data_IF_940363215301
#
_entry.id   IF_940363215301
#
_cell.length_a   1.000
_cell.length_b   1.000
_cell.length_c   1.000
_cell.angle_alpha   90.00
_cell.angle_beta   90.00
_cell.angle_gamma   90.00
#
_symmetry.space_group_name_H-M   'P 1'
#
loop_
_entity.id
_entity.type
_entity.pdbx_description
1 polymer ?
#
# COMPACT_ATOMS: atom_id res chain seq x y z
N UNK A 1 -10.64 0.13 -20.22
CA UNK A 1 -10.09 0.00 -18.25
C UNK A 1 -9.30 0.09 -18.26
N UNK A 2 -8.80 0.74 -17.07
CA UNK A 2 -7.41 1.04 -17.30
C UNK A 2 -6.85 0.50 -15.67
N UNK A 3 -7.94 0.00 -15.01
CA UNK A 3 -7.53 -0.66 -13.49
C UNK A 3 -6.89 -1.82 -13.56
N UNK A 4 -5.81 -2.36 -13.29
CA UNK A 4 -5.14 -3.19 -13.19
C UNK A 4 -5.09 -4.20 -11.45
N UNK A 5 -5.25 -5.37 -11.22
CA UNK A 5 -5.22 -5.98 -10.30
C UNK A 5 -4.08 -7.08 -9.85
N UNK A 6 -3.68 -7.70 -8.52
CA UNK A 6 -2.46 -8.88 -8.60
C UNK A 6 -3.17 -9.56 -7.50
N UNK A 7 -3.14 -11.01 -7.41
CA UNK A 7 -3.63 -11.41 -6.42
C UNK A 7 -2.89 -12.71 -6.23
N UNK A 8 -2.15 -12.89 -5.86
CA UNK A 8 -0.65 -14.35 -5.30
C UNK A 8 -1.20 -14.42 -3.54
N UNK A 9 -2.21 -15.73 -3.45
CA UNK A 9 -2.33 -16.54 -2.56
C UNK A 9 -0.96 -16.92 -1.42
N UNK A 10 -0.33 -17.16 -2.46
CA UNK A 10 0.82 -17.96 -2.23
C UNK A 10 1.99 -17.80 -2.72
N UNK A 11 2.95 -16.28 -2.23
CA UNK A 11 4.06 -15.50 -2.98
C UNK A 11 5.50 -16.96 -3.47
N UNK A 12 5.41 -17.62 -1.82
CA UNK A 12 6.50 -18.28 -1.64
C UNK A 12 6.88 -19.34 -3.08
N UNK A 13 5.83 -19.58 -3.92
CA UNK A 13 6.15 -20.55 -5.45
C UNK A 13 7.01 -19.45 -6.56
N UNK A 14 7.59 -18.17 -5.83
CA UNK A 14 8.32 -17.97 -6.63
C UNK A 14 9.65 -18.08 -6.41
N UNK A 15 9.90 -18.40 -5.02
CA UNK A 15 11.46 -18.70 -4.57
C UNK A 15 11.44 -20.37 -4.42
N UNK A 16 12.94 -20.17 -5.01
CA UNK A 16 13.10 -21.86 -5.34
C UNK A 16 13.82 -22.35 -3.44
N UNK A 17 14.10 -21.49 -2.85
CA UNK A 17 14.06 -21.76 -1.55
C UNK A 17 13.55 -21.11 -0.54
N UNK A 18 12.70 -21.06 0.76
CA UNK A 18 12.27 -20.17 1.39
C UNK A 18 13.17 -19.08 1.68
N UNK A 19 12.71 -18.21 1.66
CA UNK A 19 13.15 -16.58 1.78
C UNK A 19 14.01 -16.68 3.29
N UNK A 20 13.48 -17.23 4.43
CA UNK A 20 13.63 -17.59 5.71
C UNK A 20 13.04 -18.51 6.40
N UNK A 21 13.59 -19.47 6.77
CA UNK A 21 12.68 -20.32 8.11
C UNK A 21 11.51 -20.00 8.65
N UNK A 22 11.41 -18.75 8.84
CA UNK A 22 10.79 -18.19 9.77
C UNK A 22 9.38 -17.82 9.23
N UNK A 23 9.49 -17.79 7.73
CA UNK A 23 8.48 -17.17 6.71
C UNK A 23 7.84 -18.14 6.17
N UNK A 24 6.72 -18.41 6.89
CA UNK A 24 5.69 -19.57 7.22
C UNK A 24 4.72 -19.12 5.80
N UNK A 25 4.26 -18.02 5.77
CA UNK A 25 3.18 -17.63 4.85
C UNK A 25 3.60 -16.68 4.42
N UNK A 26 3.52 -16.51 3.02
CA UNK A 26 3.59 -15.20 1.91
C UNK A 26 2.26 -15.11 1.10
N UNK A 27 2.00 -14.04 1.12
CA UNK A 27 1.31 -13.30 0.27
C UNK A 27 1.01 -11.94 -0.41
N UNK A 28 0.74 -11.93 -1.48
CA UNK A 28 0.90 -10.52 -1.92
C UNK A 28 -0.61 -10.17 -2.49
N UNK A 29 -1.41 -8.64 -2.39
CA UNK A 29 -2.79 -8.43 -3.14
C UNK A 29 -2.43 -7.17 -3.75
N UNK A 30 -2.72 -6.77 -4.45
CA UNK A 30 -2.40 -4.97 -5.53
C UNK A 30 -3.76 -4.81 -6.01
N UNK A 31 -3.76 -3.65 -5.60
CA UNK A 31 -5.13 -2.53 -6.83
C UNK A 31 -3.86 -1.77 -7.31
N UNK A 32 -4.34 -1.16 -8.54
CA UNK A 32 -3.55 -0.24 -9.63
C UNK A 32 -4.20 0.84 -10.24
N UNK A 33 -4.49 1.61 -10.19
CA UNK A 33 -5.58 2.64 -10.87
C UNK A 33 -4.91 3.42 -12.09
N UNK A 34 -4.99 3.38 -12.97
CA UNK A 34 -4.20 3.74 -14.32
C UNK A 34 -4.92 5.01 -15.08
N UNK A 35 -4.04 6.09 -15.03
CA UNK A 35 -4.21 7.22 -15.89
C UNK A 35 -3.67 7.50 -16.58
N UNK A 36 -4.08 7.93 -18.00
CA UNK A 36 -3.35 8.40 -19.03
C UNK A 36 -3.23 7.29 -19.70
N UNK A 37 -3.71 6.55 -19.62
CA UNK A 37 -3.47 5.03 -20.33
C UNK A 37 -3.71 3.37 -18.86
N UNK A 38 -3.75 2.12 -19.93
CA UNK A 38 -3.62 1.21 -18.83
C UNK A 38 -2.27 0.58 -18.56
N UNK A 39 -1.37 1.43 -19.57
CA UNK A 39 0.42 0.78 -19.36
C UNK A 39 0.86 0.54 -18.60
N UNK A 40 0.76 1.77 -17.44
CA UNK A 40 1.69 1.62 -15.87
C UNK A 40 1.01 0.80 -14.91
N UNK A 41 -0.68 0.60 -15.23
CA UNK A 41 -1.09 -0.50 -14.30
C UNK A 41 -0.98 -1.97 -15.03
N UNK A 42 -1.03 -2.13 -15.85
CA UNK A 42 -0.78 -3.22 -16.05
C UNK A 42 0.94 -3.98 -16.04
N UNK A 43 1.75 -3.03 -16.36
CA UNK A 43 3.64 -3.10 -16.05
C UNK A 43 3.51 -3.42 -14.47
N UNK A 44 2.72 -2.90 -13.65
CA UNK A 44 2.78 -2.89 -11.74
C UNK A 44 2.66 -3.79 -11.49
N UNK A 45 0.93 -4.28 -12.01
CA UNK A 45 0.52 -5.85 -11.77
C UNK A 45 1.81 -7.07 -12.22
N UNK A 46 1.88 -6.89 -13.32
CA UNK A 46 3.14 -7.68 -14.33
C UNK A 46 4.47 -8.24 -13.34
N UNK A 47 4.91 -6.71 -12.70
CA UNK A 47 5.88 -7.21 -12.39
C UNK A 47 6.68 -6.32 -10.99
N UNK A 48 5.81 -5.89 -10.11
CA UNK A 48 6.07 -5.35 -8.85
C UNK A 48 5.97 -6.57 -7.72
N UNK A 49 5.29 -7.34 -8.18
CA UNK A 49 5.88 -9.10 -7.03
C UNK A 49 7.17 -9.40 -7.10
N UNK A 50 7.32 -9.82 -8.51
CA UNK A 50 8.56 -10.17 -8.90
C UNK A 50 9.78 -9.27 -8.42
N UNK A 51 9.69 -8.19 -8.67
CA UNK A 51 10.82 -6.93 -8.11
C UNK A 51 10.80 -7.35 -6.60
N UNK A 52 9.66 -7.14 -6.00
CA UNK A 52 9.91 -8.03 -4.31
C UNK A 52 10.40 -9.33 -4.45
N UNK A 53 9.88 -10.24 -4.67
CA UNK A 53 10.79 -11.91 -4.72
C UNK A 53 12.09 -11.55 -5.07
N UNK A 54 12.59 -10.51 -6.00
CA UNK A 54 13.94 -10.78 -5.98
C UNK A 54 15.05 -9.95 -5.24
N UNK A 55 14.35 -8.75 -4.21
CA UNK A 55 15.22 -8.55 -3.24
C UNK A 55 14.94 -9.01 -2.11
N UNK A 56 13.82 -9.60 -1.81
CA UNK A 56 13.65 -10.66 -0.26
C UNK A 56 15.25 -11.11 -0.26
N UNK A 57 15.81 -10.98 1.33
CA UNK A 57 16.57 -11.43 1.99
C UNK A 57 17.28 -12.84 1.93
N UNK A 58 18.37 -13.15 1.10
CA UNK A 58 18.65 -14.53 1.29
C UNK A 58 19.61 -14.90 2.29
N UNK A 59 19.14 -15.80 3.09
CA UNK A 59 20.45 -16.31 4.34
C UNK A 59 19.58 -15.84 5.90
N UNK A 60 18.26 -15.61 5.46
CA UNK A 60 17.50 -15.72 6.94
C UNK A 60 17.45 -13.64 7.13
N UNK A 61 16.17 -13.91 7.91
CA UNK A 61 15.60 -12.33 8.17
C UNK A 61 16.16 -11.58 9.77
N UNK A 62 17.16 -11.15 10.23
CA UNK A 62 17.65 -10.54 11.05
C UNK A 62 16.82 -9.17 11.25
N UNK A 63 16.25 -8.96 10.67
CA UNK A 63 15.38 -7.59 11.38
C UNK A 63 14.00 -7.09 10.22
N UNK A 64 13.01 -8.74 9.91
CA UNK A 64 12.01 -8.37 9.58
C UNK A 64 11.46 -7.71 9.34
N UNK A 65 10.84 -6.40 10.26
CA UNK A 65 10.64 -5.07 9.51
C UNK A 65 11.45 -4.13 8.64
N UNK A 66 12.33 -4.06 8.70
CA UNK A 66 13.03 -3.31 7.89
C UNK A 66 13.55 -3.88 7.09
N UNK A 67 13.25 -4.96 6.70
CA UNK A 67 14.34 -5.90 5.59
C UNK A 67 12.98 -5.86 4.61
N UNK A 68 11.84 -6.07 5.32
CA UNK A 68 10.40 -5.95 4.07
C UNK A 68 10.39 -4.48 4.10
N UNK A 69 10.37 -3.71 5.03
CA UNK A 69 10.32 -2.37 3.81
C UNK A 69 11.29 -1.87 2.77
N UNK A 70 12.61 -2.62 3.20
CA UNK A 70 13.74 -2.01 1.91
C UNK A 70 13.08 -2.85 0.66
N UNK A 71 12.69 -4.04 0.85
CA UNK A 71 11.89 -4.87 -0.23
C UNK A 71 10.79 -3.89 -0.76
N UNK A 72 10.01 -3.38 -0.28
CA UNK A 72 9.33 -2.91 -0.89
C UNK A 72 9.42 -1.40 -1.77
N UNK A 73 10.31 -0.86 -0.78
CA UNK A 73 10.97 0.35 -1.57
C UNK A 73 11.74 0.31 -2.80
N UNK A 74 12.42 -1.33 -2.73
CA UNK A 74 13.56 -1.17 -3.91
C UNK A 74 12.61 -1.53 -4.96
N UNK A 75 11.89 -2.69 -4.25
CA UNK A 75 10.65 -3.14 -5.41
C UNK A 75 9.78 -2.13 -7.03
N UNK A 76 9.14 -1.12 -5.32
CA UNK A 76 8.44 -0.14 -6.40
C UNK A 76 9.13 0.76 -7.27
N UNK A 77 10.89 1.50 -6.65
CA UNK A 77 11.58 2.02 -7.54
C UNK A 77 12.08 1.06 -8.63
N UNK A 78 12.41 0.00 -8.70
CA UNK A 78 12.71 -0.49 -9.50
C UNK A 78 11.84 -1.12 -10.70
N UNK A 79 10.52 -1.13 -10.14
CA UNK A 79 9.16 -0.95 -11.33
C UNK A 79 9.10 -0.18 -12.16
N UNK A 80 9.09 1.28 -11.19
CA UNK A 80 8.98 2.69 -11.92
C UNK A 80 9.88 3.07 -12.48
N UNK A 81 11.08 2.94 -12.27
CA UNK A 81 12.75 2.69 -13.34
C UNK A 81 12.73 2.00 -14.72
N UNK A 82 11.84 0.53 -14.51
CA UNK A 82 11.66 -0.42 -15.40
C UNK A 82 10.46 -0.17 -16.29
N UNK A 83 9.57 0.49 -15.98
CA UNK A 83 8.54 1.29 -16.95
C UNK A 83 8.88 2.65 -17.61
N UNK A 84 9.39 3.42 -16.43
CA UNK A 84 9.84 4.99 -17.26
C UNK A 84 11.04 4.57 -18.33
N UNK A 85 11.92 3.53 -18.59
CA UNK A 85 12.70 2.88 -18.96
C UNK A 85 11.95 2.49 -21.03
N UNK A 86 11.24 2.31 -20.56
CA UNK A 86 9.88 1.31 -21.88
C UNK A 86 8.70 2.85 -22.22
N UNK A 87 8.76 3.59 -21.10
CA UNK A 87 8.11 4.78 -22.13
C UNK A 87 9.03 5.49 -22.72
N UNK A 88 10.09 5.55 -22.48
CA UNK A 88 10.64 6.95 -22.92
C UNK A 88 11.52 6.49 -24.56
N UNK A 89 11.62 5.23 -24.79
CA UNK A 89 11.82 4.45 -25.99
C UNK A 89 10.36 4.59 -26.99
N UNK A 90 9.56 4.48 -26.94
CA UNK A 90 7.86 4.67 -27.35
C UNK A 90 8.15 5.96 -28.31
N UNK A 91 6.88 6.12 -29.06
CA UNK A 91 6.93 7.32 -29.98
C UNK A 91 5.70 7.57 -30.52
N UNK A 92 4.92 8.53 -30.17
CA UNK A 92 4.71 9.46 -29.02
C UNK A 92 5.58 8.32 -27.54
N UNK A 93 6.04 9.30 -26.65
CA UNK A 93 6.56 8.94 -25.57
C UNK A 93 4.95 8.56 -24.37
N UNK A 94 5.07 7.34 -23.90
CA UNK A 94 3.74 7.37 -22.86
C UNK A 94 3.88 8.50 -21.91
N UNK A 95 2.45 8.51 -21.19
CA UNK A 95 2.23 9.92 -20.48
C UNK A 95 1.74 8.86 -19.39
N UNK A 96 1.19 7.53 -19.27
CA UNK A 96 0.75 6.91 -18.02
C UNK A 96 1.32 6.95 -17.03
N UNK A 97 0.35 6.59 -16.13
CA UNK A 97 0.46 6.71 -14.42
C UNK A 97 -0.22 6.00 -14.15
N UNK A 98 0.14 5.35 -12.65
CA UNK A 98 -0.79 3.93 -11.95
C UNK A 98 -0.55 4.84 -10.84
N UNK A 99 -1.72 4.64 -9.81
CA UNK A 99 -1.43 4.65 -8.14
C UNK A 99 -1.06 3.10 -8.23
N UNK A 100 -0.83 2.90 -6.53
CA UNK A 100 -0.43 1.42 -6.38
C UNK A 100 -1.09 1.55 -4.98
N UNK A 101 -2.03 0.69 -4.45
CA UNK A 101 -1.78 0.25 -3.06
C UNK A 101 -1.60 -1.44 -3.10
N UNK A 102 -0.78 -2.18 -2.37
CA UNK A 102 -0.01 -2.98 -1.84
C UNK A 102 -0.05 -3.63 -0.89
N UNK A 103 -0.78 -4.92 -0.31
CA UNK A 103 -0.70 -5.48 0.88
C UNK A 103 0.09 -6.71 1.02
N UNK A 104 1.47 -6.97 1.52
CA UNK A 104 2.20 -8.60 1.41
C UNK A 104 1.85 -8.69 2.64
N UNK A 105 1.26 -9.95 3.22
CA UNK A 105 0.86 -10.73 4.37
C UNK A 105 2.13 -11.48 4.46
N UNK A 106 3.26 -11.44 5.55
CA UNK A 106 4.11 -11.89 6.00
C UNK A 106 3.88 -12.69 7.54
N UNK A 107 3.87 -14.12 7.61
CA UNK A 107 3.00 -14.69 8.47
C UNK A 107 1.98 -13.70 8.89
N UNK A 108 1.59 -13.14 9.73
CA UNK A 108 0.80 -12.88 10.72
C UNK A 108 0.47 -11.52 10.82
N UNK A 109 1.66 -10.36 9.62
CA UNK A 109 1.60 -9.22 9.88
C UNK A 109 1.32 -8.80 8.19
N UNK A 110 0.63 -7.98 8.15
CA UNK A 110 0.45 -7.12 6.82
C UNK A 110 1.28 -6.18 6.71
N UNK A 111 2.27 -5.99 5.49
CA UNK A 111 2.81 -5.08 5.14
C UNK A 111 2.46 -3.79 4.09
N UNK A 112 1.89 -3.01 3.95
CA UNK A 112 1.50 -2.18 3.19
C UNK A 112 1.84 -1.20 2.56
N UNK A 113 2.21 -1.06 1.19
CA UNK A 113 2.45 0.39 0.71
C UNK A 113 1.63 1.02 -0.68
N UNK A 114 1.46 2.31 -0.35
CA UNK A 114 0.43 2.91 -0.83
C UNK A 114 1.38 3.74 -1.59
N UNK A 115 1.08 4.25 -2.78
CA UNK A 115 1.30 5.61 -3.47
C UNK A 115 0.06 6.43 -3.96
N UNK A 116 -0.18 6.92 -4.94
CA UNK A 116 -1.62 7.76 -4.83
C UNK A 116 -2.73 7.90 -3.96
N UNK A 117 -4.39 7.80 -4.38
CA UNK A 117 -5.23 7.52 -3.51
C UNK A 117 -6.18 6.53 -3.23
N UNK A 118 -5.67 5.39 -4.33
CA UNK A 118 -6.10 3.92 -3.82
C UNK A 118 -5.97 3.76 -2.37
N UNK A 119 -6.60 3.08 -2.26
CA UNK A 119 -6.55 2.51 -0.06
C UNK A 119 -6.81 1.06 0.01
N UNK A 120 -6.57 0.85 1.11
CA UNK A 120 -6.37 -0.73 1.55
C UNK A 120 -6.99 -0.44 3.09
N UNK A 121 -8.41 -0.96 3.35
CA UNK A 121 -9.13 -1.44 4.64
C UNK A 121 -9.40 -2.29 5.18
N UNK A 122 -9.13 -2.58 6.49
CA UNK A 122 -9.31 -3.98 6.93
C UNK A 122 -10.46 -3.94 7.96
N UNK A 123 -11.72 -4.91 7.88
CA UNK A 123 -12.87 -4.96 8.47
C UNK A 123 -11.93 -5.67 9.88
N UNK A 124 -12.34 -5.35 10.98
CA UNK A 124 -12.51 -5.51 12.13
C UNK A 124 -13.22 -5.38 13.21
N UNK A 125 -13.76 -6.34 13.93
CA UNK A 125 -14.82 -6.64 14.99
C UNK A 125 -14.41 -5.99 15.91
N UNK A 126 -14.56 -4.59 16.63
CA UNK A 126 -14.32 -3.93 17.86
C UNK A 126 -15.09 -4.52 18.80
N UNK A 127 -14.29 -4.69 20.11
CA UNK A 127 -15.04 -4.77 21.21
C UNK A 127 -16.16 -3.86 21.71
N UNK A 128 -17.32 -4.04 22.28
CA UNK A 128 -17.97 -3.17 22.96
C UNK A 128 -17.51 -2.57 23.76
N UNK A 129 -17.40 -1.15 23.58
CA UNK A 129 -17.44 -0.36 24.82
C UNK A 129 -18.16 -0.09 26.41
N UNK A 130 -18.40 -1.49 26.81
CA UNK A 130 -19.17 -1.64 28.04
C UNK A 130 -18.18 -1.65 29.07
N UNK A 131 -16.76 -1.39 29.48
CA UNK A 131 -15.98 -1.21 30.21
C UNK A 131 -15.67 0.17 30.95
N UNK A 132 -15.77 1.53 30.72
CA UNK A 132 -16.02 2.44 31.18
C UNK A 132 -17.05 3.23 32.06
N UNK A 133 -18.20 2.73 31.95
CA UNK A 133 -18.99 2.99 33.15
C UNK A 133 -19.47 2.03 34.37
N UNK A 134 -18.64 1.16 34.69
CA UNK A 134 -18.84 0.46 36.14
C UNK A 134 -18.51 1.15 37.06
N UNK A 135 -19.16 2.45 37.00
CA UNK A 135 -18.87 3.15 38.61
C UNK A 135 -19.95 4.53 38.45
N UNK A 136 -21.33 4.49 38.72
CA UNK A 136 -21.94 5.20 39.83
C UNK A 136 -23.89 4.38 39.83
N UNK A 137 -23.58 3.88 40.85
CA UNK A 137 -25.00 3.58 41.20
C UNK A 137 -25.51 1.82 41.06
N UNK A 138 -25.11 1.20 41.96
CA UNK A 138 -25.56 -0.10 42.52
C UNK A 138 -27.46 -0.22 42.43
N UNK A 139 -27.54 -0.95 41.71
CA UNK A 139 -29.03 -1.96 41.74
C UNK A 139 -29.29 -3.78 41.27
N UNK A 140 -28.72 -4.03 42.30
CA UNK A 140 -29.76 -5.25 42.06
C UNK A 140 -29.81 -6.42 40.88
N UNK A 141 -28.67 -7.27 41.30
CA UNK A 141 -29.79 -9.06 40.96
C UNK A 141 -29.51 -9.79 39.92
N UNK A 142 -29.47 -9.32 38.46
CA UNK A 142 -28.86 -9.92 37.44
C UNK A 142 -27.77 -10.73 37.25
N UNK A 143 -28.21 -12.32 36.71
CA UNK A 143 -26.88 -12.73 36.53
C UNK A 143 -26.06 -12.63 34.92
N UNK A 144 -25.71 -10.88 34.92
CA UNK A 144 -25.03 -10.97 33.35
C UNK A 144 -24.38 -11.89 32.78
N UNK A 145 -24.63 -12.46 32.09
CA UNK A 145 -24.13 -13.23 30.93
C UNK A 145 -22.98 -12.76 30.08
N UNK A 146 -21.79 -13.08 30.55
CA UNK A 146 -20.22 -12.77 30.42
C UNK A 146 -19.66 -12.89 29.01
N UNK A 147 -20.67 -13.31 28.24
CA UNK A 147 -20.74 -13.27 26.67
C UNK A 147 -19.82 -12.19 26.11
N UNK A 148 -19.02 -11.48 25.57
CA UNK A 148 -18.84 -10.48 25.01
C UNK A 148 -19.28 -10.14 23.88
N UNK A 149 -20.61 -8.78 24.40
CA UNK A 149 -21.13 -9.01 23.03
C UNK A 149 -20.36 -7.96 21.83
N UNK A 150 -19.99 -8.62 20.78
CA UNK A 150 -19.32 -8.05 19.40
C UNK A 150 -19.90 -6.97 18.95
N UNK A 151 -19.78 -6.00 18.58
CA UNK A 151 -20.24 -4.81 18.06
C UNK A 151 -19.82 -4.99 16.26
N UNK A 152 -20.58 -4.40 15.61
CA UNK A 152 -20.40 -4.70 13.79
C UNK A 152 -19.04 -4.47 13.69
N UNK A 153 -18.21 -5.04 12.62
CA UNK A 153 -17.37 -4.87 12.35
C UNK A 153 -17.31 -3.30 11.59
N UNK A 154 -16.13 -2.71 12.70
CA UNK A 154 -15.19 -1.48 11.84
C UNK A 154 -14.59 -1.52 10.74
N UNK A 155 -14.61 -0.67 9.98
CA UNK A 155 -13.41 -0.37 8.85
C UNK A 155 -12.22 0.06 8.85
N UNK A 156 -11.32 -0.09 9.08
CA UNK A 156 -9.74 0.46 9.58
C UNK A 156 -9.40 0.77 7.97
N UNK A 157 -8.93 2.08 7.51
CA UNK A 157 -8.37 2.54 6.54
C UNK A 157 -6.79 2.51 7.11
N UNK A 158 -5.92 1.43 6.75
CA UNK A 158 -4.41 0.77 6.93
C UNK A 158 -3.68 2.06 6.09
N UNK A 159 -4.15 2.90 4.99
CA UNK A 159 -3.52 3.62 3.75
C UNK A 159 -3.66 4.92 4.15
N UNK A 160 -2.42 5.79 3.91
CA UNK A 160 -2.89 7.26 3.48
C UNK A 160 -3.40 7.85 2.20
N UNK A 161 -3.74 8.65 1.59
CA UNK A 161 -3.83 9.02 -0.11
C UNK A 161 -2.76 9.97 0.01
N UNK A 162 -1.99 9.96 -1.26
CA UNK A 162 -1.10 11.33 -1.04
C UNK A 162 -1.55 12.18 -2.41
N UNK A 163 -2.52 12.99 -1.96
CA UNK A 163 -2.71 14.26 -2.29
C UNK A 163 -2.18 15.62 -2.70
N UNK A 164 -1.53 16.15 -3.95
CA UNK A 164 -0.52 17.74 -4.16
C UNK A 164 -0.86 18.56 -3.19
N UNK A 165 -2.53 18.69 -2.40
CA UNK A 165 -2.48 19.40 -1.30
C UNK A 165 -1.66 19.52 0.28
N UNK A 166 -1.73 17.84 0.17
CA UNK A 166 -1.11 17.69 1.45
C UNK A 166 0.08 18.18 1.90
N UNK A 167 0.71 18.80 3.21
CA UNK A 167 1.65 19.80 3.51
C UNK A 167 2.49 18.93 3.10
N UNK A 168 3.54 17.35 3.16
CA UNK A 168 4.61 16.91 2.58
C UNK A 168 4.86 16.99 1.32
N UNK A 169 3.32 16.82 0.13
CA UNK A 169 3.24 16.50 -0.75
C UNK A 169 3.86 18.00 -1.65
N UNK A 170 2.53 19.20 -0.90
CA UNK A 170 2.91 20.20 -1.53
C UNK A 170 4.18 20.64 -1.84
N UNK A 171 4.64 20.25 -0.19
CA UNK A 171 6.55 21.33 -0.06
C UNK A 171 7.18 20.20 -1.42
N UNK A 172 7.25 19.13 -1.57
CA UNK A 172 8.41 18.54 -1.84
C UNK A 172 7.64 18.95 -3.83
N UNK A 173 6.28 19.40 -4.20
CA UNK A 173 6.31 19.63 -5.58
C UNK A 173 6.77 21.18 -5.73
N UNK A 174 6.63 21.95 -4.94
CA UNK A 174 6.81 23.50 -4.86
C UNK A 174 8.33 23.86 -4.97
N UNK A 175 8.96 22.77 -4.14
CA UNK A 175 10.38 22.87 -4.24
C UNK A 175 11.00 22.88 -5.42
N UNK A 176 10.29 21.94 -6.77
CA UNK A 176 10.79 22.08 -8.13
C UNK A 176 10.83 22.99 -8.57
N UNK A 177 9.68 23.95 -8.39
CA UNK A 177 9.42 25.20 -9.34
C UNK A 177 7.91 24.78 -9.62
N UNK A 178 7.24 23.26 -9.62
CA UNK A 178 5.62 22.84 -10.05
C UNK A 178 4.57 23.43 -8.98
N UNK A 179 3.94 23.87 -9.82
CA UNK A 179 2.64 24.05 -9.02
C UNK A 179 1.40 23.35 -8.45
N UNK A 180 1.02 23.69 -7.67
CA UNK A 180 -0.67 23.08 -7.18
C UNK A 180 -1.63 23.83 -7.28
N UNK A 181 -2.33 23.46 -7.91
CA UNK A 181 -3.97 24.34 -8.09
C UNK A 181 -5.16 23.16 -8.20
N UNK A 182 -6.11 23.88 -7.57
CA UNK A 182 -7.31 22.86 -8.15
C UNK A 182 -6.68 21.25 -7.21
N UNK A 183 -6.39 20.95 -6.59
CA UNK A 183 -6.02 19.69 -6.19
C UNK A 183 -4.80 19.05 -6.91
N UNK A 184 -4.42 19.60 -8.01
CA UNK A 184 -3.63 19.21 -9.35
C UNK A 184 -2.41 19.71 -8.84
N UNK A 185 -1.28 18.91 -9.48
CA UNK A 185 0.19 19.33 -9.79
C UNK A 185 -0.10 20.00 -11.20
N UNK A 186 0.64 21.20 -11.58
CA UNK A 186 0.80 21.91 -12.65
C UNK A 186 -1.04 21.64 -13.40
N UNK A 187 -1.93 21.95 -12.41
CA UNK A 187 -3.28 22.17 -12.94
C UNK A 187 -3.83 20.77 -14.12
N UNK A 188 -2.85 19.98 -13.82
CA UNK A 188 -3.41 18.30 -14.56
C UNK A 188 -3.49 17.13 -13.79
N UNK A 189 -2.03 16.77 -13.07
CA UNK A 189 -2.56 15.75 -11.86
C UNK A 189 -2.71 15.34 -10.84
N UNK A 190 -3.82 14.80 -10.77
CA UNK A 190 -4.35 14.63 -8.89
C UNK A 190 -4.10 13.78 -7.59
N UNK A 191 -2.52 12.85 -8.15
CA UNK A 191 -1.92 12.64 -7.43
C UNK A 191 -0.64 13.01 -7.01
N UNK A 192 0.07 12.77 -6.21
CA UNK A 192 1.57 13.30 -5.74
C UNK A 192 2.39 12.31 -6.10
N UNK A 193 2.05 10.89 -5.89
CA UNK A 193 2.75 10.19 -5.78
C UNK A 193 2.19 9.06 -6.88
N UNK A 194 2.74 8.45 -7.90
CA UNK A 194 2.35 7.31 -8.86
C UNK A 194 4.13 6.81 -9.04
N UNK A 195 3.19 5.28 -9.91
CA UNK A 195 4.28 4.47 -11.00
C UNK A 195 4.22 5.69 -12.16
N UNK A 196 4.84 5.49 -13.18
CA UNK A 196 4.42 6.06 -14.71
C UNK A 196 4.95 8.04 -14.20
N UNK A 197 3.54 8.59 -14.96
CA UNK A 197 3.93 9.77 -15.42
C UNK A 197 5.51 10.30 -15.59
N UNK A 198 6.20 10.14 -16.20
CA UNK A 198 7.69 10.70 -16.91
C UNK A 198 7.86 11.74 -16.83
N UNK A 199 6.77 12.86 -17.17
CA UNK A 199 6.79 14.48 -17.54
C UNK A 199 6.24 14.96 -16.09
N UNK A 200 6.12 14.34 -14.88
CA UNK A 200 6.10 14.56 -13.34
C UNK A 200 6.81 14.36 -12.94
N UNK A 201 7.66 13.16 -12.42
CA UNK A 201 9.13 13.12 -11.71
C UNK A 201 9.61 14.00 -12.08
N UNK A 202 10.20 15.19 -12.82
CA UNK A 202 10.90 16.22 -12.16
C UNK A 202 10.13 17.24 -11.65
N UNK A 203 9.11 16.77 -11.51
CA UNK A 203 7.84 17.86 -10.79
C UNK A 203 7.57 17.65 -9.40
N UNK A 204 8.50 16.38 -8.68
CA UNK A 204 8.18 16.10 -7.52
C UNK A 204 7.17 15.09 -7.58
N UNK A 205 6.42 14.65 -8.60
CA UNK A 205 5.99 13.28 -8.47
C UNK A 205 6.86 12.22 -8.21
N UNK A 206 6.30 11.17 -7.01
CA UNK A 206 7.62 10.36 -6.87
C UNK A 206 6.92 9.12 -6.72
N UNK A 207 7.66 7.82 -6.57
CA UNK A 207 7.10 6.45 -6.65
C UNK A 207 7.95 5.82 -5.41
N UNK A 208 8.06 6.63 -4.62
CA UNK A 208 8.48 6.22 -2.96
C UNK A 208 7.36 5.55 -2.45
N UNK A 209 6.81 4.57 -1.54
CA UNK A 209 5.11 4.55 -1.05
C UNK A 209 5.45 4.99 0.07
N UNK A 210 4.33 5.52 0.73
CA UNK A 210 4.33 5.26 2.22
C UNK A 210 4.19 3.89 2.72
N UNK A 211 4.51 3.32 3.95
CA UNK A 211 4.99 2.10 4.06
C UNK A 211 4.27 1.95 5.43
N UNK A 212 3.33 1.34 5.72
CA UNK A 212 2.69 0.80 7.28
C UNK A 212 2.99 -0.86 7.45
N UNK A 213 2.81 -1.04 8.52
CA UNK A 213 2.70 -2.58 9.03
C UNK A 213 1.30 -2.45 10.14
N UNK A 214 0.42 -3.36 10.16
CA UNK A 214 -0.67 -4.20 10.80
C UNK A 214 -0.50 -5.36 11.14
N UNK A 215 -0.78 -5.49 12.41
CA UNK A 215 -0.89 -7.15 12.62
C UNK A 215 -2.15 -7.77 12.99
N UNK A 216 -2.03 -8.65 12.16
CA UNK A 216 -4.11 -9.71 12.15
C UNK A 216 -4.13 -9.73 13.54
N UNK A 217 -5.64 -9.89 13.84
CA UNK A 217 -5.94 -10.55 14.96
C UNK A 217 -7.15 -11.40 14.82
N UNK A 218 -7.51 -12.24 15.70
CA UNK A 218 -8.72 -13.12 15.12
C UNK A 218 -10.31 -12.40 15.26
N UNK A 219 -9.88 -10.67 15.68
CA UNK A 219 -10.92 -10.28 14.87
C UNK A 219 -11.07 -9.30 13.96
N UNK A 220 -10.35 -9.91 13.01
CA UNK A 220 -9.93 -9.82 11.53
C UNK A 220 -11.32 -10.44 10.95
N UNK A 221 -11.70 -9.47 9.64
CA UNK A 221 -12.30 -10.66 8.79
C UNK A 221 -12.12 -10.75 7.29
#
# INVERSE_FOLDING_TARGET
>A
MQDAHTIIENLLIYFRLPPSIEVKRLSYFAVFDGHGGARAAEFAAKHLHLHMVSRFPRGGVKQIDKDIRRVLYDAYKKTDENFLRESVQQRPHWRDGSTAATALLVNNTLYLANLGDSKIVLARVMPSQNEDKANIHDRIGEKVDNTPEFTAPGALCLTRDHNPIDYEERQRIQATGATVQNGRVNNVLEVSRSFGDYQFKKQGVTCIPDVRKCHLTPNDR
#
